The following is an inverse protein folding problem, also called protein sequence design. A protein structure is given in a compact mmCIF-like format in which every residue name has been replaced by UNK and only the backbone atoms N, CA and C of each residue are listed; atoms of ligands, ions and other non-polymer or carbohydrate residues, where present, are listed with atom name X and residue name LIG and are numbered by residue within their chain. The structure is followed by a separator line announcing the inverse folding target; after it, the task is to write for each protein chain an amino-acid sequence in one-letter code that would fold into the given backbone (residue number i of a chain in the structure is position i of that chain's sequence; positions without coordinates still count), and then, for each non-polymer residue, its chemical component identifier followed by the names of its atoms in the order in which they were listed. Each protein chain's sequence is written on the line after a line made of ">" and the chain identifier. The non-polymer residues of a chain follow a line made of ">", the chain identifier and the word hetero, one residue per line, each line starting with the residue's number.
data_IF_262867596621
#
_entry.id   IF_262867596621
#
_cell.length_a   1.000
_cell.length_b   1.000
_cell.length_c   1.000
_cell.angle_alpha   90.00
_cell.angle_beta   90.00
_cell.angle_gamma   90.00
#
_symmetry.space_group_name_H-M   'P 1'
#
loop_
_entity.id
_entity.type
_entity.pdbx_description
1 polymer ?
2 non-polymer ?
3 water ?
#
# COMPACT_ATOMS: atom_id res chain seq x y z
N UNK A 1 -23.39 0.91 0.25
CA UNK A 1 -24.21 1.59 -0.73
C UNK A 1 -23.44 2.70 -1.41
N UNK A 2 -23.49 2.75 -2.74
CA UNK A 2 -22.68 3.71 -3.47
C UNK A 2 -23.19 5.13 -3.25
N UNK A 3 -22.26 6.04 -2.98
CA UNK A 3 -22.52 7.46 -2.82
C UNK A 3 -22.11 8.19 -4.09
N UNK A 4 -22.74 9.34 -4.34
CA UNK A 4 -22.36 10.11 -5.52
C UNK A 4 -20.95 10.71 -5.39
N UNK A 5 -20.43 10.83 -4.17
CA UNK A 5 -19.06 11.28 -3.96
C UNK A 5 -18.03 10.18 -4.18
N UNK A 6 -18.46 8.93 -4.34
CA UNK A 6 -17.50 7.83 -4.41
C UNK A 6 -16.56 7.93 -5.60
N UNK A 7 -17.02 8.22 -6.83
CA UNK A 7 -16.04 8.34 -7.93
C UNK A 7 -14.99 9.40 -7.65
N UNK A 8 -15.40 10.55 -7.11
CA UNK A 8 -14.46 11.63 -6.88
C UNK A 8 -13.45 11.27 -5.79
N UNK A 9 -13.92 10.60 -4.73
CA UNK A 9 -13.02 10.18 -3.67
C UNK A 9 -12.05 9.11 -4.17
N UNK A 10 -12.53 8.22 -5.04
CA UNK A 10 -11.64 7.24 -5.66
C UNK A 10 -10.62 7.91 -6.58
N UNK A 11 -10.97 9.04 -7.21
CA UNK A 11 -9.95 9.78 -7.96
C UNK A 11 -8.86 10.28 -7.04
N UNK A 12 -9.23 10.79 -5.86
CA UNK A 12 -8.21 11.20 -4.90
C UNK A 12 -7.35 10.01 -4.50
N UNK A 13 -7.98 8.86 -4.24
CA UNK A 13 -7.24 7.64 -3.94
C UNK A 13 -6.27 7.29 -5.06
N UNK A 14 -6.72 7.38 -6.32
CA UNK A 14 -5.83 7.05 -7.43
C UNK A 14 -4.67 8.03 -7.51
N UNK A 15 -4.93 9.30 -7.18
CA UNK A 15 -3.85 10.28 -7.10
C UNK A 15 -2.81 9.91 -6.07
N UNK A 16 -3.26 9.53 -4.87
CA UNK A 16 -2.34 9.09 -3.83
C UNK A 16 -1.52 7.91 -4.32
N UNK A 17 -2.19 6.94 -4.94
CA UNK A 17 -1.50 5.75 -5.43
C UNK A 17 -0.43 6.12 -6.45
N UNK A 18 -0.75 7.03 -7.37
CA UNK A 18 0.24 7.49 -8.33
C UNK A 18 1.42 8.15 -7.63
N UNK A 19 1.16 8.94 -6.59
CA UNK A 19 2.26 9.54 -5.85
C UNK A 19 3.10 8.49 -5.14
N UNK A 20 2.46 7.50 -4.51
CA UNK A 20 3.22 6.47 -3.81
C UNK A 20 4.16 5.73 -4.75
N UNK A 21 3.79 5.61 -6.03
CA UNK A 21 4.58 4.93 -7.05
C UNK A 21 5.52 5.86 -7.80
N UNK A 22 5.58 7.14 -7.45
CA UNK A 22 6.33 8.11 -8.24
C UNK A 22 7.79 8.16 -7.80
N UNK A 23 8.62 8.77 -8.65
CA UNK A 23 10.05 8.86 -8.34
C UNK A 23 10.31 9.62 -7.05
N UNK A 24 9.43 10.58 -6.71
CA UNK A 24 9.59 11.39 -5.51
C UNK A 24 9.81 10.54 -4.26
N UNK A 25 9.15 9.38 -4.18
CA UNK A 25 9.19 8.53 -2.99
C UNK A 25 9.91 7.21 -3.21
N UNK A 26 10.55 7.02 -4.36
CA UNK A 26 11.10 5.72 -4.72
C UNK A 26 12.19 5.23 -3.76
N UNK A 27 12.89 6.13 -3.07
CA UNK A 27 13.97 5.67 -2.20
C UNK A 27 13.45 4.82 -1.05
N UNK A 28 12.18 4.99 -0.66
CA UNK A 28 11.59 4.20 0.41
C UNK A 28 10.32 3.46 0.00
N UNK A 29 9.78 3.71 -1.19
CA UNK A 29 8.59 2.98 -1.63
C UNK A 29 8.90 1.65 -2.30
N UNK A 30 10.12 1.47 -2.80
CA UNK A 30 10.39 0.33 -3.67
C UNK A 30 10.13 -1.04 -3.04
N UNK A 31 10.27 -1.27 -1.72
CA UNK A 31 9.92 -2.60 -1.21
C UNK A 31 8.45 -2.94 -1.38
N UNK A 32 7.61 -1.96 -1.67
CA UNK A 32 6.17 -2.16 -1.69
C UNK A 32 5.62 -2.16 -3.10
N UNK A 33 6.49 -2.10 -4.11
CA UNK A 33 6.05 -2.02 -5.50
C UNK A 33 5.39 -3.31 -5.97
N UNK A 34 5.91 -4.46 -5.56
CA UNK A 34 5.46 -5.74 -6.07
C UNK A 34 5.23 -6.70 -4.91
N UNK A 35 4.48 -7.79 -5.14
CA UNK A 35 4.26 -8.76 -4.05
C UNK A 35 5.57 -9.27 -3.50
N UNK A 36 5.62 -9.44 -2.18
CA UNK A 36 6.79 -10.05 -1.56
C UNK A 36 7.01 -11.41 -2.21
N UNK A 37 8.22 -11.62 -2.75
CA UNK A 37 8.62 -12.93 -3.27
C UNK A 37 9.35 -13.64 -2.13
N UNK A 38 8.57 -14.36 -1.32
CA UNK A 38 9.10 -14.93 -0.08
C UNK A 38 10.22 -15.93 -0.37
N UNK A 39 9.99 -16.83 -1.33
CA UNK A 39 10.99 -17.84 -1.65
C UNK A 39 12.29 -17.20 -2.11
N UNK A 40 12.20 -16.19 -2.98
CA UNK A 40 13.40 -15.54 -3.50
C UNK A 40 14.22 -14.89 -2.40
N UNK A 41 13.55 -14.34 -1.39
CA UNK A 41 14.22 -13.65 -0.30
C UNK A 41 14.60 -14.59 0.84
N UNK A 42 14.29 -15.88 0.71
CA UNK A 42 14.56 -16.82 1.79
C UNK A 42 13.64 -16.70 2.98
N UNK A 43 12.50 -16.04 2.81
CA UNK A 43 11.54 -15.80 3.88
C UNK A 43 10.49 -16.92 3.87
N UNK A 44 10.95 -18.11 4.26
CA UNK A 44 10.14 -19.31 4.10
C UNK A 44 9.02 -19.42 5.12
N UNK A 45 8.95 -18.50 6.08
CA UNK A 45 7.84 -18.42 7.01
C UNK A 45 6.85 -17.32 6.64
N UNK A 46 7.10 -16.58 5.55
CA UNK A 46 6.33 -15.36 5.29
C UNK A 46 4.84 -15.65 5.15
N UNK A 47 4.50 -16.69 4.39
CA UNK A 47 3.09 -16.94 4.13
C UNK A 47 2.41 -17.70 5.26
N UNK A 48 3.18 -18.18 6.24
CA UNK A 48 2.59 -18.64 7.48
C UNK A 48 2.24 -17.48 8.40
N UNK A 49 2.99 -16.39 8.32
CA UNK A 49 2.79 -15.25 9.20
C UNK A 49 1.84 -14.22 8.58
N UNK A 50 1.93 -14.04 7.27
CA UNK A 50 1.14 -13.05 6.54
C UNK A 50 0.07 -13.83 5.78
N UNK A 51 -1.16 -13.81 6.29
CA UNK A 51 -2.25 -14.55 5.65
C UNK A 51 -2.86 -13.81 4.48
N UNK A 52 -2.72 -12.48 4.42
CA UNK A 52 -3.31 -11.66 3.36
C UNK A 52 -2.27 -10.69 2.81
N UNK A 53 -1.41 -11.15 1.91
CA UNK A 53 -0.41 -10.27 1.30
C UNK A 53 -1.04 -9.14 0.52
N UNK A 54 -0.34 -8.01 0.48
CA UNK A 54 -0.78 -6.86 -0.29
C UNK A 54 0.42 -5.99 -0.64
N UNK A 55 0.33 -5.34 -1.80
CA UNK A 55 1.41 -4.52 -2.33
C UNK A 55 0.81 -3.51 -3.29
N UNK A 56 1.63 -2.53 -3.68
CA UNK A 56 1.11 -1.43 -4.49
C UNK A 56 0.71 -1.87 -5.89
N UNK A 57 1.40 -2.86 -6.48
CA UNK A 57 0.95 -3.32 -7.80
C UNK A 57 -0.40 -4.00 -7.73
N UNK A 58 -0.71 -4.64 -6.61
CA UNK A 58 -2.03 -5.26 -6.46
C UNK A 58 -3.11 -4.20 -6.22
N UNK A 59 -2.81 -3.18 -5.40
CA UNK A 59 -3.72 -2.04 -5.25
C UNK A 59 -3.98 -1.40 -6.60
N UNK A 60 -2.92 -1.20 -7.40
CA UNK A 60 -3.10 -0.57 -8.71
C UNK A 60 -4.00 -1.40 -9.61
N UNK A 61 -3.79 -2.72 -9.65
CA UNK A 61 -4.65 -3.55 -10.49
C UNK A 61 -6.09 -3.47 -10.03
N UNK A 62 -6.30 -3.45 -8.71
CA UNK A 62 -7.66 -3.39 -8.20
C UNK A 62 -8.31 -2.05 -8.52
N UNK A 63 -7.54 -0.95 -8.46
CA UNK A 63 -8.09 0.34 -8.85
C UNK A 63 -8.44 0.36 -10.33
N UNK A 64 -7.56 -0.18 -11.16
CA UNK A 64 -7.77 -0.16 -12.61
C UNK A 64 -8.98 -0.99 -13.01
N UNK A 65 -9.21 -2.10 -12.32
CA UNK A 65 -10.34 -2.97 -12.60
C UNK A 65 -11.60 -2.56 -11.84
N UNK A 66 -11.58 -1.40 -11.19
CA UNK A 66 -12.73 -0.87 -10.44
C UNK A 66 -13.19 -1.84 -9.36
N UNK A 67 -12.23 -2.55 -8.76
CA UNK A 67 -12.55 -3.44 -7.65
C UNK A 67 -12.95 -2.64 -6.42
N UNK A 68 -12.24 -1.55 -6.14
CA UNK A 68 -12.56 -0.74 -4.98
C UNK A 68 -13.84 0.04 -5.23
N UNK A 69 -14.80 -0.10 -4.31
CA UNK A 69 -16.06 0.61 -4.47
C UNK A 69 -16.06 1.95 -3.75
N UNK A 70 -15.19 2.14 -2.78
CA UNK A 70 -15.13 3.41 -2.08
C UNK A 70 -13.73 3.61 -1.54
N UNK A 71 -13.48 4.84 -1.07
CA UNK A 71 -12.16 5.20 -0.55
C UNK A 71 -11.75 4.32 0.63
N UNK A 72 -12.70 3.95 1.49
CA UNK A 72 -12.39 3.14 2.66
C UNK A 72 -11.79 1.80 2.25
N UNK A 73 -12.32 1.20 1.19
CA UNK A 73 -11.84 -0.12 0.78
C UNK A 73 -10.41 -0.02 0.26
N UNK A 74 -10.13 1.01 -0.52
CA UNK A 74 -8.76 1.28 -0.96
C UNK A 74 -7.83 1.46 0.23
N UNK A 75 -8.25 2.29 1.20
CA UNK A 75 -7.38 2.61 2.33
C UNK A 75 -7.07 1.39 3.16
N UNK A 76 -8.06 0.52 3.36
CA UNK A 76 -7.83 -0.71 4.11
C UNK A 76 -6.76 -1.57 3.45
N UNK A 77 -6.74 -1.65 2.11
CA UNK A 77 -5.70 -2.44 1.46
C UNK A 77 -4.33 -1.81 1.62
N UNK A 78 -4.23 -0.48 1.44
CA UNK A 78 -2.94 0.17 1.61
C UNK A 78 -2.43 -0.07 3.03
N UNK A 79 -3.32 0.08 4.02
CA UNK A 79 -2.89 -0.12 5.40
C UNK A 79 -2.57 -1.58 5.67
N UNK A 80 -3.29 -2.51 5.03
CA UNK A 80 -2.95 -3.93 5.16
C UNK A 80 -1.52 -4.19 4.72
N UNK A 81 -1.12 -3.59 3.59
CA UNK A 81 0.24 -3.73 3.09
C UNK A 81 1.26 -3.29 4.13
N UNK A 82 1.05 -2.12 4.75
CA UNK A 82 1.98 -1.65 5.78
C UNK A 82 1.93 -2.53 7.02
N UNK A 83 0.72 -2.93 7.45
CA UNK A 83 0.61 -3.78 8.63
C UNK A 83 1.34 -5.10 8.44
N UNK A 84 1.29 -5.68 7.24
CA UNK A 84 2.04 -6.91 7.00
C UNK A 84 3.53 -6.69 7.25
N UNK A 85 4.05 -5.54 6.82
CA UNK A 85 5.46 -5.24 7.03
C UNK A 85 5.78 -5.12 8.51
N UNK A 86 4.93 -4.40 9.27
CA UNK A 86 5.15 -4.27 10.71
C UNK A 86 4.98 -5.60 11.43
N UNK A 87 4.13 -6.50 10.90
CA UNK A 87 3.95 -7.80 11.54
C UNK A 87 5.13 -8.73 11.27
N UNK A 88 5.61 -8.79 10.03
CA UNK A 88 6.60 -9.81 9.71
C UNK A 88 7.99 -9.44 10.22
N UNK A 89 8.36 -8.14 10.18
CA UNK A 89 9.74 -7.72 10.40
C UNK A 89 9.96 -7.18 11.81
N UNK A 90 11.18 -7.32 12.32
CA UNK A 90 11.53 -6.63 13.56
C UNK A 90 11.38 -5.13 13.39
N UNK A 91 10.99 -4.42 14.46
CA UNK A 91 10.66 -2.99 14.31
C UNK A 91 11.86 -2.10 13.98
N UNK A 92 13.09 -2.58 14.16
CA UNK A 92 14.26 -1.80 13.78
C UNK A 92 14.75 -2.10 12.37
N UNK A 93 14.10 -3.01 11.64
CA UNK A 93 14.52 -3.36 10.29
C UNK A 93 14.37 -2.16 9.35
N UNK A 94 15.29 -2.02 8.39
CA UNK A 94 15.21 -0.86 7.51
C UNK A 94 13.94 -0.86 6.67
N UNK A 95 13.40 -2.04 6.34
CA UNK A 95 12.17 -2.06 5.57
C UNK A 95 11.01 -1.47 6.37
N UNK A 96 11.04 -1.61 7.70
CA UNK A 96 10.02 -0.99 8.54
C UNK A 96 10.18 0.53 8.57
N UNK A 97 11.43 1.02 8.60
CA UNK A 97 11.64 2.46 8.54
C UNK A 97 11.10 3.03 7.24
N UNK A 98 11.29 2.29 6.15
CA UNK A 98 10.78 2.73 4.86
C UNK A 98 9.25 2.70 4.85
N UNK A 99 8.66 1.65 5.43
CA UNK A 99 7.20 1.55 5.52
C UNK A 99 6.62 2.75 6.25
N UNK A 100 7.20 3.10 7.40
CA UNK A 100 6.68 4.22 8.19
C UNK A 100 6.74 5.52 7.42
N UNK A 101 7.83 5.76 6.67
CA UNK A 101 7.92 6.97 5.86
C UNK A 101 6.87 6.97 4.75
N UNK A 102 6.72 5.85 4.04
CA UNK A 102 5.71 5.81 2.98
C UNK A 102 4.29 5.89 3.54
N UNK A 103 4.04 5.29 4.70
CA UNK A 103 2.71 5.38 5.28
C UNK A 103 2.41 6.80 5.74
N UNK A 104 3.42 7.53 6.20
CA UNK A 104 3.21 8.94 6.50
C UNK A 104 2.76 9.69 5.26
N UNK A 105 3.41 9.46 4.12
CA UNK A 105 2.96 10.05 2.87
C UNK A 105 1.50 9.71 2.62
N UNK A 106 1.17 8.43 2.76
CA UNK A 106 -0.19 7.99 2.51
C UNK A 106 -1.18 8.64 3.46
N UNK A 107 -0.92 8.57 4.78
CA UNK A 107 -1.93 8.98 5.73
C UNK A 107 -2.19 10.48 5.65
N UNK A 108 -1.14 11.28 5.45
CA UNK A 108 -1.38 12.71 5.44
C UNK A 108 -2.13 13.14 4.19
N UNK A 109 -1.85 12.50 3.05
CA UNK A 109 -2.62 12.88 1.87
C UNK A 109 -4.01 12.26 1.88
N UNK A 110 -4.17 11.04 2.40
CA UNK A 110 -5.51 10.48 2.53
C UNK A 110 -6.39 11.34 3.42
N UNK A 111 -5.80 11.95 4.44
CA UNK A 111 -6.56 12.85 5.31
C UNK A 111 -7.05 14.09 4.58
N UNK A 112 -6.41 14.47 3.48
CA UNK A 112 -6.84 15.60 2.66
C UNK A 112 -7.96 15.24 1.68
N UNK A 113 -8.74 14.21 1.96
CA UNK A 113 -9.81 13.80 1.06
C UNK A 113 -10.72 14.98 0.73
N UNK A 114 -10.89 15.33 -0.55
CA UNK A 114 -11.84 16.38 -0.93
C UNK A 114 -13.27 15.87 -0.89
X LIG B 1 12.47 -6.98 -2.93
X LIG B 1 13.78 -6.82 -2.41
X LIG B 1 11.47 -6.13 -2.20
X LIG B 1 10.94 -6.86 -1.10
X LIG B 1 11.38 -6.40 0.15
X LIG B 1 10.33 -6.48 1.17
X LIG B 1 9.12 -5.86 1.13
X LIG B 1 8.38 -6.12 2.18
X LIG B 1 9.15 -6.97 2.95
X LIG B 1 8.82 -7.65 4.15
X LIG B 1 7.81 -7.48 4.83
X LIG B 1 9.79 -8.54 4.55
X LIG B 1 11.05 -8.37 4.14
X LIG B 1 12.05 -8.63 4.98
X LIG B 1 11.38 -7.92 2.89
X LIG B 1 10.37 -7.19 2.34
#
# INVERSE_FOLDING_TARGET
>A
GSHMQDPEQLKHCNGILSELLSSKHAAYAWPFYKPVDASALGLHDYHDIIKHPMDLSTVKRKMENRDYRDAQEFAADVRLMFSNCYKYNPPDHDVVAMARKLQDVFEFRYAKMPD
>B hetero
1 AC2 C3' O3' C2' O1' C1' N9 C8 N7 C5 C6 O6 N1 C2 N2 N3 C4
#
